data_IF_107174149719
#
_entry.id   IF_107174149719
#
_cell.length_a   1.000
_cell.length_b   1.000
_cell.length_c   1.000
_cell.angle_alpha   90.00
_cell.angle_beta   90.00
_cell.angle_gamma   90.00
#
_symmetry.space_group_name_H-M   'P 1'
#
loop_
_entity.id
_entity.type
_entity.pdbx_description
1 polymer ?
#
# COMPACT_ATOMS: atom_id res chain seq x y z
N UNK A 1 15.69 -6.04 -16.47
CA UNK A 1 15.53 -7.57 -16.26
C UNK A 1 16.74 -8.37 -16.43
N UNK A 2 17.48 -8.24 -17.57
CA UNK A 2 18.24 -9.13 -17.57
C UNK A 2 19.68 -9.04 -16.87
N UNK A 3 20.08 -7.65 -16.32
CA UNK A 3 20.71 -7.06 -15.54
C UNK A 3 20.62 -7.17 -14.17
N UNK A 4 19.45 -6.83 -14.11
CA UNK A 4 18.45 -7.40 -12.38
C UNK A 4 18.75 -8.68 -12.33
N UNK A 5 18.63 -9.54 -13.06
CA UNK A 5 18.67 -11.07 -12.58
C UNK A 5 20.28 -11.38 -12.52
N UNK A 6 21.30 -10.81 -13.36
CA UNK A 6 22.61 -11.38 -12.97
C UNK A 6 23.16 -10.47 -11.83
N UNK A 7 22.76 -9.34 -11.61
CA UNK A 7 22.59 -8.87 -10.29
C UNK A 7 22.18 -9.83 -9.32
N UNK A 8 21.19 -10.07 -9.61
CA UNK A 8 20.41 -11.35 -8.11
C UNK A 8 21.82 -12.28 -7.94
N UNK A 9 21.74 -12.62 -9.13
CA UNK A 9 22.38 -14.06 -9.04
C UNK A 9 24.12 -14.25 -8.42
N UNK A 10 24.57 -12.50 -8.86
CA UNK A 10 26.04 -11.93 -8.62
C UNK A 10 25.64 -12.00 -6.94
N UNK A 11 24.70 -11.57 -6.62
CA UNK A 11 24.78 -11.01 -4.36
C UNK A 11 24.55 -12.65 -4.60
N UNK A 12 24.05 -13.67 -4.83
CA UNK A 12 23.86 -14.86 -4.01
C UNK A 12 24.78 -15.69 -4.09
N UNK A 13 25.53 -15.50 -5.11
CA UNK A 13 27.46 -16.13 -5.41
C UNK A 13 28.22 -15.50 -4.06
N UNK A 14 27.74 -14.12 -4.25
CA UNK A 14 28.48 -13.41 -2.63
C UNK A 14 28.62 -13.82 -1.17
N UNK A 15 26.51 -13.93 -1.38
CA UNK A 15 26.70 -14.59 0.03
C UNK A 15 26.97 -15.64 0.71
N UNK A 16 26.98 -16.76 -0.72
CA UNK A 16 27.18 -18.02 0.04
C UNK A 16 29.04 -17.88 -0.02
N UNK A 17 29.63 -17.01 -0.27
CA UNK A 17 30.82 -16.92 -0.21
C UNK A 17 31.68 -16.59 1.18
N UNK A 18 31.11 -15.81 1.92
CA UNK A 18 30.86 -14.62 2.92
C UNK A 18 30.82 -15.62 4.21
N UNK A 19 30.39 -16.87 3.98
CA UNK A 19 29.65 -17.91 5.38
C UNK A 19 28.78 -16.91 6.11
N UNK A 20 27.79 -16.13 5.83
CA UNK A 20 26.51 -15.95 6.92
C UNK A 20 26.34 -17.54 7.54
N UNK A 21 26.19 -17.56 9.31
CA UNK A 21 26.05 -19.06 9.97
C UNK A 21 24.72 -19.61 9.65
N UNK A 22 24.23 -19.28 8.24
CA UNK A 22 23.00 -20.42 7.90
C UNK A 22 23.90 -21.58 7.24
N UNK A 23 23.16 -22.66 7.20
CA UNK A 23 23.57 -23.97 6.68
C UNK A 23 23.93 -23.65 5.54
N UNK A 24 24.94 -23.42 5.31
CA UNK A 24 25.81 -22.85 3.97
C UNK A 24 25.77 -24.01 2.83
N UNK A 25 24.71 -25.22 3.39
CA UNK A 25 24.19 -26.21 2.08
C UNK A 25 22.72 -26.33 1.95
N UNK A 26 21.77 -25.43 2.45
CA UNK A 26 20.67 -25.11 1.84
C UNK A 26 20.62 -23.79 0.87
N UNK A 27 21.83 -22.74 1.35
CA UNK A 27 21.87 -21.89 0.75
C UNK A 27 22.58 -22.14 -0.94
N UNK A 28 23.63 -23.05 -0.77
CA UNK A 28 23.96 -23.86 -2.59
C UNK A 28 22.97 -24.58 -3.01
N UNK A 29 22.25 -25.25 -2.02
CA UNK A 29 21.21 -25.84 -2.75
C UNK A 29 19.92 -24.78 -3.67
N UNK A 30 19.84 -23.87 -3.07
CA UNK A 30 18.97 -22.69 -3.79
C UNK A 30 19.70 -21.87 -4.99
N UNK A 31 20.90 -21.89 -4.73
CA UNK A 31 21.61 -21.51 -5.97
C UNK A 31 21.76 -22.10 -6.94
N UNK A 32 21.97 -23.14 -6.63
CA UNK A 32 21.57 -24.75 -7.91
C UNK A 32 20.62 -24.80 -8.86
N UNK A 33 19.29 -24.15 -8.27
CA UNK A 33 18.06 -24.29 -8.54
C UNK A 33 17.99 -23.11 -9.52
N UNK A 34 18.37 -22.12 -9.02
CA UNK A 34 18.15 -20.73 -8.76
C UNK A 34 18.69 -20.13 -10.69
N UNK A 35 19.77 -20.85 -10.65
CA UNK A 35 20.87 -20.01 -11.83
C UNK A 35 19.76 -20.99 -13.37
N UNK A 36 20.00 -22.16 -13.37
CA UNK A 36 19.40 -22.95 -14.31
C UNK A 36 17.65 -22.42 -14.49
N UNK A 37 16.82 -22.05 -12.97
CA UNK A 37 15.61 -21.94 -13.42
C UNK A 37 15.73 -20.64 -14.30
N UNK A 38 16.06 -19.63 -13.64
CA UNK A 38 16.34 -18.43 -14.51
C UNK A 38 16.55 -18.34 -16.06
N UNK A 39 17.49 -19.01 -16.21
CA UNK A 39 18.04 -19.18 -17.80
C UNK A 39 16.39 -19.94 -18.44
N UNK A 40 16.12 -21.01 -17.99
CA UNK A 40 14.72 -21.32 -18.45
C UNK A 40 13.60 -20.59 -18.71
N UNK A 41 13.39 -19.54 -17.47
CA UNK A 41 12.33 -18.37 -17.23
C UNK A 41 12.55 -17.57 -18.49
N UNK A 42 13.46 -17.10 -18.65
CA UNK A 42 13.88 -16.15 -19.66
C UNK A 42 13.33 -16.18 -21.37
N UNK A 43 14.40 -18.18 -21.31
CA UNK A 43 14.10 -18.58 -22.65
C UNK A 43 12.15 -18.63 -22.99
N UNK A 44 11.72 -18.94 -22.29
CA UNK A 44 9.87 -19.26 -22.08
C UNK A 44 9.63 -17.79 -22.33
N UNK A 45 10.03 -17.10 -21.50
CA UNK A 45 9.70 -15.20 -21.70
C UNK A 45 9.17 -14.64 -22.57
N UNK A 46 10.94 -14.79 -23.39
CA UNK A 46 11.68 -14.43 -24.94
C UNK A 46 10.53 -15.14 -26.03
N UNK A 47 9.74 -16.10 -25.48
CA UNK A 47 8.68 -16.84 -26.35
C UNK A 47 7.38 -15.88 -25.92
N UNK A 48 6.59 -15.73 -24.98
CA UNK A 48 5.29 -15.29 -25.08
C UNK A 48 5.62 -13.97 -25.80
N UNK A 49 3.71 -14.34 -26.56
CA UNK A 49 3.58 -13.22 -27.54
C UNK A 49 3.57 -11.59 -27.10
N UNK A 50 4.06 -10.54 -27.52
CA UNK A 50 3.90 -9.24 -27.08
C UNK A 50 2.87 -8.73 -26.07
N UNK A 51 2.92 -8.39 -24.94
CA UNK A 51 1.90 -7.84 -24.06
C UNK A 51 1.92 -6.68 -23.67
N UNK A 52 1.59 -5.63 -23.24
CA UNK A 52 1.62 -4.95 -22.64
C UNK A 52 0.56 -3.95 -21.76
N UNK A 53 0.63 -4.04 -20.71
CA UNK A 53 -0.68 -3.15 -19.75
C UNK A 53 -0.02 -1.92 -19.10
N UNK A 54 -0.70 -0.75 -19.05
CA UNK A 54 -0.28 0.31 -18.04
C UNK A 54 -0.05 0.56 -16.97
N UNK A 55 -0.85 -0.34 -16.64
CA UNK A 55 -0.79 -0.59 -14.64
C UNK A 55 0.92 -0.96 -14.45
N UNK A 56 1.18 -2.42 -15.23
CA UNK A 56 2.64 -2.91 -15.04
C UNK A 56 3.78 -1.94 -15.29
N UNK A 57 3.47 -0.25 -15.88
CA UNK A 57 4.84 0.40 -16.04
C UNK A 57 4.41 1.47 -14.96
N UNK A 58 3.43 1.00 -13.86
CA UNK A 58 3.65 1.84 -12.72
C UNK A 58 3.34 1.60 -11.36
N UNK A 59 4.39 2.16 -10.77
CA UNK A 59 3.93 1.61 -9.21
C UNK A 59 2.84 1.43 -8.35
N UNK A 60 1.97 1.15 -8.84
CA UNK A 60 0.60 0.53 -8.07
C UNK A 60 0.39 0.38 -6.65
N UNK A 61 0.03 1.23 -6.33
CA UNK A 61 0.39 1.39 -4.91
C UNK A 61 -1.21 0.43 -3.97
N UNK A 62 -1.66 0.63 -2.97
CA UNK A 62 -2.68 0.29 -2.12
C UNK A 62 -3.68 1.48 -2.50
N UNK A 63 -3.27 3.21 -2.36
CA UNK A 63 -3.92 4.12 -3.00
C UNK A 63 -4.41 3.70 -4.49
N UNK A 64 -3.47 3.50 -5.27
CA UNK A 64 -4.09 3.26 -6.36
C UNK A 64 -4.84 2.81 -6.60
N UNK A 65 -5.00 1.75 -6.14
CA UNK A 65 -6.38 0.83 -6.30
C UNK A 65 -7.88 0.81 -5.61
N UNK A 66 -7.51 1.53 -4.70
CA UNK A 66 -8.91 2.33 -3.88
C UNK A 66 -9.29 3.38 -4.79
N UNK A 67 -8.00 3.91 -5.86
CA UNK A 67 -8.88 4.73 -6.46
C UNK A 67 -9.30 4.63 -8.02
N UNK A 68 -8.66 3.30 -7.96
CA UNK A 68 -9.50 2.63 -9.83
C UNK A 68 -10.95 1.87 -9.20
N UNK A 69 -10.99 1.38 -8.02
CA UNK A 69 -12.39 1.24 -7.28
C UNK A 69 -13.18 1.92 -6.99
N UNK A 70 -12.79 3.39 -6.62
CA UNK A 70 -13.73 4.57 -6.39
C UNK A 70 -14.33 5.21 -8.22
N UNK A 71 -13.03 5.43 -8.96
CA UNK A 71 -14.26 5.38 -10.34
C UNK A 71 -14.53 4.39 -11.04
N UNK A 72 -14.24 3.54 -11.18
CA UNK A 72 -15.04 2.27 -11.41
C UNK A 72 -16.86 2.26 -10.69
N UNK A 73 -16.65 2.95 -9.52
CA UNK A 73 -18.09 2.53 -8.72
C UNK A 73 -18.72 3.97 -8.72
N UNK A 74 -17.97 4.98 -9.13
CA UNK A 74 -19.11 6.11 -9.46
C UNK A 74 -19.64 6.33 -10.54
N UNK A 75 -19.49 5.34 -11.68
CA UNK A 75 -19.85 4.75 -12.95
C UNK A 75 -21.21 4.81 -12.99
N UNK A 76 -22.08 5.77 -13.75
CA UNK A 76 -22.98 6.33 -13.73
C UNK A 76 -24.04 5.81 -14.84
N UNK A 77 -25.31 4.74 -14.98
CA UNK A 77 -26.01 5.07 -16.48
C UNK A 77 -26.35 6.16 -17.08
N UNK A 78 -27.01 6.00 -17.89
CA UNK A 78 -28.02 7.20 -19.00
C UNK A 78 -28.95 7.88 -18.24
N UNK A 79 -29.62 7.19 -17.29
CA UNK A 79 -30.42 7.09 -16.13
C UNK A 79 -30.29 7.70 -14.93
N UNK A 80 -28.70 7.92 -14.36
CA UNK A 80 -28.38 8.67 -13.61
C UNK A 80 -27.52 7.34 -12.68
N UNK A 81 -28.14 5.98 -12.45
CA UNK A 81 -28.12 4.82 -11.76
C UNK A 81 -26.29 4.59 -11.60
N UNK A 82 -25.94 4.60 -10.40
CA UNK A 82 -24.71 3.56 -10.12
C UNK A 82 -24.57 2.35 -10.46
N UNK A 83 -24.61 1.92 -11.22
CA UNK A 83 -25.00 0.58 -11.54
C UNK A 83 -23.79 -0.32 -11.17
N UNK A 84 -22.17 -0.04 -11.28
CA UNK A 84 -21.31 -0.43 -11.22
C UNK A 84 -21.47 -1.14 -9.47
N UNK A 85 -21.64 0.02 -8.94
CA UNK A 85 -21.83 0.18 -6.97
C UNK A 85 -22.86 -0.87 -6.94
N UNK A 86 -24.29 -0.75 -8.08
CA UNK A 86 -25.31 -1.49 -7.47
C UNK A 86 -24.71 -3.01 -7.51
N UNK A 87 -24.59 -3.71 -8.51
CA UNK A 87 -23.64 -4.70 -8.48
C UNK A 87 -22.76 -5.36 -7.35
N UNK A 88 -22.19 -3.93 -7.38
CA UNK A 88 -21.12 -4.46 -6.27
C UNK A 88 -21.71 -4.97 -5.05
N UNK A 89 -22.21 -4.02 -4.61
CA UNK A 89 -23.80 -4.29 -3.40
C UNK A 89 -24.32 -5.63 -3.09
N UNK A 90 -24.56 -5.68 -4.50
CA UNK A 90 -25.56 -7.29 -4.58
C UNK A 90 -24.15 -8.26 -4.27
N UNK A 91 -23.29 -8.29 -5.08
CA UNK A 91 -21.90 -9.60 -5.00
C UNK A 91 -22.04 -9.43 -3.50
N UNK A 92 -21.82 -8.50 -2.68
CA UNK A 92 -21.21 -8.34 -1.38
C UNK A 92 -22.70 -9.10 -0.22
N UNK A 93 -23.79 -8.55 -1.02
CA UNK A 93 -25.17 -9.39 -0.44
C UNK A 93 -24.86 -10.95 -0.11
N UNK A 94 -24.33 -11.71 -1.39
CA UNK A 94 -24.12 -12.99 -1.57
C UNK A 94 -23.41 -13.53 -0.56
N UNK A 95 -22.62 -13.20 -0.42
CA UNK A 95 -21.37 -13.00 0.90
C UNK A 95 -21.73 -12.97 2.19
N UNK A 96 -23.07 -12.10 2.40
CA UNK A 96 -23.50 -12.06 3.99
C UNK A 96 -24.17 -10.94 3.55
N UNK A 97 -26.21 -11.63 4.16
CA UNK A 97 -26.99 -11.22 3.84
C UNK A 97 -26.78 -9.91 4.71
N UNK A 98 -26.22 -9.10 5.84
CA UNK A 98 -26.14 -8.12 6.51
C UNK A 98 -25.91 -6.68 5.16
N UNK A 99 -24.83 -7.02 4.02
CA UNK A 99 -24.74 -6.08 3.04
C UNK A 99 -25.95 -6.09 2.22
N UNK A 100 -26.96 -6.22 2.36
CA UNK A 100 -27.94 -5.64 1.45
C UNK A 100 -29.04 -4.57 1.39
N UNK A 101 -28.51 -3.82 0.98
CA UNK A 101 -29.08 -2.25 1.19
C UNK A 101 -29.28 -1.69 -0.09
N UNK A 102 -30.30 -0.49 -0.14
CA UNK A 102 -30.25 0.19 -1.48
C UNK A 102 -29.67 1.01 -1.99
N UNK A 103 -28.55 1.18 -3.18
CA UNK A 103 -28.27 2.47 -3.68
C UNK A 103 -28.73 3.80 -4.35
N UNK A 104 -29.32 4.32 -3.93
CA UNK A 104 -29.65 5.43 -4.68
C UNK A 104 -29.13 7.10 -5.12
N UNK A 105 -28.21 7.27 -3.96
CA UNK A 105 -27.41 8.27 -4.39
C UNK A 105 -26.40 8.47 -3.34
N UNK A 106 -25.49 7.95 -3.46
CA UNK A 106 -24.03 7.72 -2.52
C UNK A 106 -23.14 8.93 -2.69
N UNK A 107 -22.63 8.92 -1.62
CA UNK A 107 -21.63 9.70 -1.62
C UNK A 107 -20.49 9.00 -1.76
N UNK A 108 -18.92 9.03 -2.48
CA UNK A 108 -18.19 8.02 -2.42
C UNK A 108 -17.20 8.76 -2.42
N UNK A 109 -16.00 8.43 -1.35
CA UNK A 109 -14.85 9.71 -1.29
C UNK A 109 -13.79 8.67 -0.95
N UNK A 110 -12.40 8.32 -1.65
CA UNK A 110 -11.17 8.04 -1.39
C UNK A 110 -10.15 8.64 -0.40
N UNK A 111 -9.65 7.89 0.10
CA UNK A 111 -8.23 8.54 1.09
C UNK A 111 -8.68 9.75 2.19
N UNK A 112 -10.39 10.20 1.91
CA UNK A 112 -10.83 11.02 2.84
C UNK A 112 -10.92 10.32 4.28
N UNK A 113 -10.38 11.30 5.62
CA UNK A 113 -10.18 11.30 7.08
C UNK A 113 -9.11 9.99 7.19
N UNK A 114 -8.18 9.40 6.38
CA UNK A 114 -7.05 8.23 6.04
C UNK A 114 -8.20 7.15 5.70
N UNK A 115 -9.69 7.21 5.56
CA UNK A 115 -10.21 5.71 5.07
C UNK A 115 -9.99 6.04 3.36
N UNK A 116 -9.53 4.68 3.10
CA UNK A 116 -8.98 4.09 2.04
C UNK A 116 -10.18 4.28 0.92
N UNK A 117 -11.86 3.80 1.06
CA UNK A 117 -12.43 4.08 0.70
C UNK A 117 -13.93 4.25 1.41
N UNK A 118 -14.47 5.24 1.28
CA UNK A 118 -15.84 5.23 1.64
C UNK A 118 -17.12 5.49 0.94
N UNK A 119 -18.02 4.54 1.35
CA UNK A 119 -19.53 4.70 0.53
C UNK A 119 -20.65 4.80 1.46
N UNK A 120 -21.10 6.10 1.43
CA UNK A 120 -22.00 6.40 2.44
C UNK A 120 -23.40 6.95 1.59
N UNK A 121 -24.37 6.77 2.16
CA UNK A 121 -26.04 7.32 2.14
C UNK A 121 -26.54 7.77 3.25
N UNK A 122 -26.43 9.45 3.35
CA UNK A 122 -27.22 9.71 4.50
C UNK A 122 -28.19 8.68 5.34
N UNK A 123 -28.54 8.79 6.62
CA UNK A 123 -29.40 7.79 7.25
C UNK A 123 -30.13 6.70 6.83
N UNK A 124 -28.90 6.11 5.61
CA UNK A 124 -29.22 4.67 5.25
C UNK A 124 -27.89 3.81 5.60
N UNK A 125 -26.95 3.89 4.99
CA UNK A 125 -25.25 3.06 5.40
C UNK A 125 -23.99 3.84 5.26
N UNK A 126 -23.02 3.09 5.73
CA UNK A 126 -21.78 3.97 5.35
C UNK A 126 -20.87 2.41 5.59
N UNK A 127 -20.31 2.05 4.59
CA UNK A 127 -19.23 1.09 3.71
C UNK A 127 -18.18 1.79 3.86
N UNK A 128 -17.06 1.47 4.68
CA UNK A 128 -15.62 1.73 5.06
C UNK A 128 -15.38 0.13 4.15
N UNK A 129 -14.00 0.35 3.57
CA UNK A 129 -13.60 -0.66 2.77
C UNK A 129 -12.18 0.10 2.81
N UNK A 130 -11.53 -0.71 3.37
CA UNK A 130 -10.18 -0.59 4.05
C UNK A 130 -9.26 -1.93 2.82
N UNK A 131 -8.11 -1.61 2.13
CA UNK A 131 -7.39 -1.93 1.26
C UNK A 131 -6.03 -2.22 1.79
N UNK A 132 -5.70 -3.75 1.57
CA UNK A 132 -4.55 -4.67 1.92
C UNK A 132 -3.80 -5.21 1.12
N UNK A 133 -4.00 -4.95 -0.37
CA UNK A 133 -3.36 -5.87 -1.73
C UNK A 133 -2.19 -5.47 -1.98
N UNK A 134 -1.16 -5.56 -1.21
CA UNK A 134 0.13 -5.64 -0.71
C UNK A 134 0.43 -5.73 0.47
N UNK A 135 -0.24 -7.09 0.97
CA UNK A 135 -0.21 -7.09 2.26
C UNK A 135 0.25 -5.99 3.15
N UNK A 136 0.10 -4.73 3.67
CA UNK A 136 0.35 -3.72 4.48
C UNK A 136 0.05 -4.21 5.83
N UNK A 137 0.56 -4.06 6.75
CA UNK A 137 0.36 -4.26 8.20
C UNK A 137 -0.52 -3.62 8.50
N UNK A 138 -1.17 -4.49 9.73
CA UNK A 138 -2.58 -3.63 10.53
C UNK A 138 -2.17 -2.32 11.12
N UNK A 139 -2.77 -1.75 10.91
CA UNK A 139 -2.42 0.10 12.07
C UNK A 139 -3.10 -0.79 13.47
N UNK A 140 -2.09 -0.02 14.73
CA UNK A 140 -3.58 -0.38 15.76
C UNK A 140 -4.43 0.74 15.83
N UNK A 141 -5.36 0.11 16.09
CA UNK A 141 -6.85 1.02 16.41
C UNK A 141 -7.69 1.41 14.98
N UNK A 142 -7.01 0.72 13.78
CA UNK A 142 -7.16 1.61 12.67
C UNK A 142 -8.93 1.40 12.31
N UNK A 143 -9.22 0.24 12.07
CA UNK A 143 -10.79 0.06 11.96
C UNK A 143 -11.70 0.67 12.97
N UNK A 144 -11.21 0.75 14.38
CA UNK A 144 -11.79 1.53 15.35
C UNK A 144 -11.87 2.87 15.68
N UNK A 145 -11.09 3.36 14.45
CA UNK A 145 -10.83 4.84 14.68
C UNK A 145 -11.57 5.38 13.35
N UNK A 146 -11.60 4.45 12.54
CA UNK A 146 -12.66 5.01 11.24
C UNK A 146 -14.09 4.78 11.74
N UNK A 147 -14.60 3.52 12.40
CA UNK A 147 -15.87 3.66 13.38
C UNK A 147 -16.20 5.10 13.74
N UNK A 148 -15.43 5.29 14.62
CA UNK A 148 -15.14 6.21 15.32
C UNK A 148 -15.63 7.61 14.25
N UNK A 149 -14.53 8.18 13.38
CA UNK A 149 -14.77 8.95 12.56
C UNK A 149 -16.03 8.88 11.77
N UNK A 150 -16.44 7.63 11.45
CA UNK A 150 -17.95 7.61 10.72
C UNK A 150 -19.18 8.07 11.76
N UNK A 151 -19.21 7.08 12.55
CA UNK A 151 -20.11 8.10 13.39
C UNK A 151 -19.94 9.30 13.89
N UNK A 152 -18.86 10.27 14.37
CA UNK A 152 -18.79 11.41 15.21
C UNK A 152 -18.92 12.61 13.55
N UNK A 153 -18.57 12.12 12.70
CA UNK A 153 -17.94 13.41 11.45
C UNK A 153 -19.17 13.40 10.89
N UNK A 154 -19.92 11.97 10.73
CA UNK A 154 -21.13 12.12 9.68
C UNK A 154 -22.52 11.61 10.44
N UNK A 155 -22.28 11.26 11.97
CA UNK A 155 -23.53 10.71 12.45
C UNK A 155 -24.19 9.53 12.18
N UNK A 156 -23.79 8.51 11.87
CA UNK A 156 -23.56 7.29 11.22
C UNK A 156 -24.23 6.36 12.67
N UNK A 157 -25.15 5.66 13.20
CA UNK A 157 -25.08 4.45 13.95
C UNK A 157 -24.11 3.43 13.99
N UNK A 158 -24.13 2.63 14.70
CA UNK A 158 -23.27 1.38 14.87
C UNK A 158 -24.02 0.66 13.08
N UNK A 159 -25.91 0.52 14.00
CA UNK A 159 -26.06 -0.96 12.88
C UNK A 159 -26.27 -0.25 11.08
N UNK A 160 -25.55 0.92 10.66
CA UNK A 160 -25.63 1.36 9.66
C UNK A 160 -24.55 1.53 9.14
N UNK A 161 -23.73 0.88 9.46
CA UNK A 161 -22.05 1.02 9.66
C UNK A 161 -21.70 -0.86 9.03
N UNK A 162 -21.10 -0.39 8.31
CA UNK A 162 -20.36 -1.64 7.44
C UNK A 162 -18.99 -1.78 7.03
N UNK A 163 -18.10 -3.29 7.04
CA UNK A 163 -16.79 -2.81 7.00
C UNK A 163 -16.46 -3.79 5.94
N UNK A 164 -15.86 -3.49 4.90
CA UNK A 164 -15.39 -4.62 4.19
C UNK A 164 -13.93 -4.25 4.02
N UNK A 165 -13.20 -5.69 4.38
CA UNK A 165 -11.49 -5.83 4.35
C UNK A 165 -11.25 -6.22 3.30
N UNK A 166 -10.11 -5.73 2.41
CA UNK A 166 -9.77 -6.26 0.78
C UNK A 166 -8.32 -6.60 1.22
N UNK A 167 -7.73 -7.56 0.90
CA UNK A 167 -6.65 -8.31 0.92
C UNK A 167 -6.38 -9.19 -0.74
N UNK A 168 -5.16 -9.06 -0.44
CA UNK A 168 -4.23 -9.71 -2.11
C UNK A 168 -5.04 -11.56 -2.20
N UNK A 169 -5.73 -12.00 -1.43
CA UNK A 169 -5.51 -13.80 -1.59
C UNK A 169 -6.58 -13.89 -0.47
N UNK A 170 -7.33 -13.35 0.55
CA UNK A 170 -7.75 -13.63 1.48
C UNK A 170 -6.94 -14.51 2.56
N UNK A 171 -5.87 -14.60 2.64
CA UNK A 171 -4.78 -14.80 3.89
C UNK A 171 -4.67 -14.23 4.94
N UNK A 172 -4.59 -13.11 4.51
CA UNK A 172 -4.63 -11.66 5.81
C UNK A 172 -5.97 -11.56 6.29
N UNK A 173 -6.13 -11.78 7.78
CA UNK A 173 -7.09 -11.33 8.52
C UNK A 173 -6.69 -9.87 9.19
N UNK A 174 -7.83 -8.94 9.31
CA UNK A 174 -7.43 -7.81 10.64
C UNK A 174 -6.85 -8.76 11.91
N UNK A 175 -5.53 -8.21 12.51
CA UNK A 175 -5.45 -8.18 13.65
C UNK A 175 -6.24 -7.76 14.66
N UNK A 176 -6.38 -8.54 15.88
CA UNK A 176 -7.43 -7.77 17.12
C UNK A 176 -7.05 -6.44 17.56
N UNK A 177 -5.71 -6.22 17.65
CA UNK A 177 -5.85 -4.57 18.12
C UNK A 177 -6.14 -3.32 17.04
N UNK A 178 -6.30 -4.09 15.61
CA UNK A 178 -6.82 -2.82 15.05
C UNK A 178 -8.48 -2.65 15.41
N UNK A 179 -9.30 -3.22 15.89
CA UNK A 179 -10.38 -3.21 16.37
C UNK A 179 -10.68 -2.21 17.65
N UNK A 180 -9.38 -2.16 18.52
CA UNK A 180 -9.72 -1.77 19.84
C UNK A 180 -9.77 -0.31 20.26
N UNK A 181 -10.46 0.47 20.47
CA UNK A 181 -9.92 2.34 20.61
C UNK A 181 -10.43 1.85 22.50
N UNK A 182 -9.73 3.06 22.90
CA UNK A 182 -9.83 3.19 24.26
C UNK A 182 -10.99 2.21 25.47
N UNK A 183 -10.14 0.82 25.06
CA UNK A 183 -10.62 -0.31 25.71
C UNK A 183 -12.09 -0.66 25.41
N UNK A 184 -12.64 -0.53 24.26
CA UNK A 184 -13.53 -0.89 23.86
C UNK A 184 -13.33 -1.88 22.59
N UNK A 185 -13.80 -3.17 21.89
CA UNK A 185 -13.46 -3.34 21.31
C UNK A 185 -14.96 -3.86 20.42
N UNK A 186 -14.23 -3.48 18.95
CA UNK A 186 -15.60 -2.94 17.89
C UNK A 186 -15.88 -4.62 16.91
N UNK A 187 -14.77 -5.52 17.25
CA UNK A 187 -14.81 -6.55 16.38
C UNK A 187 -16.28 -7.62 16.82
N UNK A 188 -16.95 -7.76 17.75
CA UNK A 188 -17.99 -8.25 17.96
C UNK A 188 -19.06 -7.42 17.48
N UNK A 189 -19.11 -6.22 17.79
CA UNK A 189 -20.62 -5.36 17.62
C UNK A 189 -20.28 -5.30 16.09
N UNK A 190 -19.71 -5.06 15.39
CA UNK A 190 -19.45 -5.36 13.98
C UNK A 190 -19.79 -6.91 13.12
N UNK A 191 -19.27 -7.77 13.67
CA UNK A 191 -18.99 -9.19 13.50
C UNK A 191 -20.24 -9.81 12.01
N UNK A 192 -21.36 -9.12 12.35
CA UNK A 192 -22.25 -9.61 11.28
C UNK A 192 -22.66 -8.40 9.98
N UNK A 193 -22.20 -7.09 10.44
CA UNK A 193 -21.63 -6.30 9.35
C UNK A 193 -19.75 -5.88 8.80
N UNK A 194 -19.11 -7.16 8.85
CA UNK A 194 -17.34 -7.35 8.53
C UNK A 194 -17.61 -8.29 7.56
N UNK A 195 -16.92 -8.35 6.68
CA UNK A 195 -16.72 -9.11 5.62
C UNK A 195 -14.93 -8.97 5.24
N UNK A 196 -14.21 -10.24 4.95
CA UNK A 196 -12.92 -9.91 4.62
C UNK A 196 -13.19 -10.54 2.88
N UNK A 197 -13.10 -10.03 2.26
CA UNK A 197 -12.69 -10.46 0.66
C UNK A 197 -11.45 -10.59 0.04
N UNK A 198 -11.46 -11.06 -0.85
CA UNK A 198 -9.68 -11.07 -1.55
C UNK A 198 -9.82 -9.96 -2.91
N UNK A 199 -8.78 -9.92 -3.40
CA UNK A 199 -8.90 -9.29 -4.36
C UNK A 199 -8.97 -10.43 -5.84
N UNK A 200 -7.82 -11.14 -5.34
CA UNK A 200 -7.48 -12.38 -6.27
C UNK A 200 -9.03 -13.19 -6.30
N UNK A 201 -9.95 -13.85 -5.62
CA UNK A 201 -10.94 -14.58 -5.46
C UNK A 201 -12.30 -13.94 -5.65
N UNK A 202 -12.70 -12.64 -5.13
CA UNK A 202 -13.61 -12.07 -5.06
C UNK A 202 -13.68 -10.75 -6.25
N UNK A 203 -13.05 -10.01 -5.35
CA UNK A 203 -12.82 -8.53 -7.03
C UNK A 203 -12.91 -8.88 -8.05
N UNK A 204 -11.74 -9.80 -8.48
CA UNK A 204 -11.64 -9.89 -9.82
C UNK A 204 -12.49 -10.77 -11.04
N UNK A 205 -12.97 -11.80 -9.81
CA UNK A 205 -14.16 -12.35 -10.45
C UNK A 205 -15.32 -11.86 -10.34
N UNK A 206 -15.90 -11.15 -9.46
CA UNK A 206 -16.85 -9.67 -9.40
C UNK A 206 -16.77 -9.02 -10.98
N UNK A 207 -15.72 -8.57 -11.36
CA UNK A 207 -15.30 -7.48 -12.27
C UNK A 207 -15.50 -8.59 -14.02
N UNK A 208 -14.74 -9.71 -13.70
CA UNK A 208 -15.03 -10.71 -15.33
C UNK A 208 -16.27 -11.23 -14.84
N UNK A 209 -17.39 -11.61 -14.39
CA UNK A 209 -18.33 -12.19 -13.81
C UNK A 209 -19.72 -11.16 -14.21
N UNK A 210 -19.47 -10.36 -13.46
CA UNK A 210 -20.53 -9.19 -12.94
C UNK A 210 -20.75 -8.18 -13.85
N UNK A 211 -19.33 -7.66 -14.12
CA UNK A 211 -19.12 -6.33 -14.29
C UNK A 211 -19.05 -5.89 -15.64
N UNK A 212 -17.81 -6.64 -16.33
CA UNK A 212 -17.58 -6.33 -17.89
C UNK A 212 -18.68 -7.59 -18.76
N UNK A 213 -19.13 -8.20 -18.16
CA UNK A 213 -20.45 -8.67 -19.41
C UNK A 213 -21.35 -7.92 -19.36
N UNK A 214 -21.68 -6.74 -18.57
CA UNK A 214 -22.87 -5.78 -18.68
C UNK A 214 -22.17 -4.55 -18.79
N UNK A 215 -21.23 -4.27 -19.41
CA UNK A 215 -20.73 -3.06 -20.04
C UNK A 215 -21.41 -3.13 -21.32
N UNK A 216 -21.88 -1.67 -21.41
CA UNK A 216 -22.79 -0.97 -22.69
C UNK A 216 -21.47 -1.22 -23.95
N UNK A 217 -21.96 -1.06 -25.49
CA UNK A 217 -21.01 -1.00 -26.41
C UNK A 217 -20.29 0.70 -26.80
N UNK A 218 -21.18 1.16 -26.54
CA UNK A 218 -20.75 2.36 -26.53
C UNK A 218 -19.52 2.90 -25.45
N UNK A 219 -20.10 2.35 -23.78
CA UNK A 219 -19.14 2.30 -22.80
C UNK A 219 -17.20 1.65 -23.34
N UNK A 220 -16.95 2.40 -24.56
CA UNK A 220 -15.49 1.29 -24.80
C UNK A 220 -14.35 1.89 -23.88
N UNK A 221 -14.31 2.88 -23.06
CA UNK A 221 -13.47 3.59 -22.15
C UNK A 221 -13.64 2.85 -20.92
N UNK A 222 -14.66 2.49 -20.13
CA UNK A 222 -15.08 1.79 -19.21
C UNK A 222 -14.24 0.43 -19.46
N UNK A 223 -15.00 -0.07 -20.52
CA UNK A 223 -14.19 -1.64 -21.04
C UNK A 223 -12.73 -1.95 -21.58
N UNK A 224 -12.41 -0.79 -21.89
CA UNK A 224 -10.95 -0.55 -22.00
C UNK A 224 -10.21 -0.71 -21.12
N UNK A 225 -10.90 0.16 -19.67
CA UNK A 225 -10.28 0.00 -17.91
C UNK A 225 -10.68 -0.64 -17.28
N UNK A 226 -11.74 -1.75 -17.37
CA UNK A 226 -11.67 -2.84 -16.71
C UNK A 226 -10.70 -3.76 -17.38
N UNK A 227 -10.90 -4.20 -18.57
CA UNK A 227 -9.85 -5.01 -19.52
C UNK A 227 -7.74 -4.77 -18.70
N UNK A 228 -7.95 -3.19 -18.68
CA UNK A 228 -6.27 -3.75 -18.09
C UNK A 228 -6.03 -3.75 -16.76
N UNK A 229 -7.29 -3.55 -15.78
CA UNK A 229 -7.45 -3.42 -14.24
C UNK A 229 -7.11 -4.58 -14.27
N UNK A 230 -8.39 -5.77 -14.84
CA UNK A 230 -8.29 -6.77 -14.71
C UNK A 230 -7.18 -8.32 -15.31
N UNK A 231 -6.54 -7.81 -15.93
CA UNK A 231 -5.36 -8.16 -16.82
C UNK A 231 -3.95 -8.00 -15.79
N UNK A 232 -3.97 -6.58 -15.29
CA UNK A 232 -2.78 -6.29 -13.99
C UNK A 232 -3.14 -6.86 -12.97
N UNK A 233 -4.34 -7.31 -12.60
CA UNK A 233 -4.72 -8.31 -11.33
C UNK A 233 -4.35 -9.70 -11.78
N UNK A 234 -4.49 -10.34 -12.78
CA UNK A 234 -4.54 -11.34 -13.35
C UNK A 234 -2.36 -11.66 -13.50
N UNK A 235 -1.65 -10.42 -13.72
CA UNK A 235 -0.44 -10.51 -13.93
C UNK A 235 0.12 -10.62 -12.13
N UNK A 236 -0.60 -9.56 -11.43
CA UNK A 236 -0.14 -9.63 -9.59
C UNK A 236 -0.70 -10.79 -9.33
N UNK A 237 -1.19 -11.21 -9.63
CA UNK A 237 -1.80 -12.96 -9.00
C UNK A 237 -1.22 -14.13 -9.71
N UNK A 238 -0.33 -13.79 -10.93
CA UNK A 238 0.02 -14.97 -11.77
C UNK A 238 -0.56 -15.38 -12.49
N UNK A 239 -1.88 -15.37 -12.93
CA UNK A 239 -3.18 -16.09 -13.60
C UNK A 239 -3.12 -15.42 -14.97
N UNK A 240 -2.23 -14.69 -15.64
CA UNK A 240 -2.16 -14.51 -16.50
C UNK A 240 -2.19 -15.81 -17.81
N UNK A 241 -3.72 -15.58 -18.40
CA UNK A 241 -3.21 -16.86 -19.21
C UNK A 241 -2.46 -17.20 -20.41
N UNK A 242 -2.00 -16.37 -20.86
CA UNK A 242 -0.22 -16.00 -21.53
C UNK A 242 0.47 -16.66 -20.85
N UNK A 243 0.86 -16.59 -19.55
CA UNK A 243 2.11 -17.21 -18.91
C UNK A 243 1.85 -18.88 -18.67
N UNK A 244 0.41 -19.66 -18.96
CA UNK A 244 0.47 -20.57 -18.21
C UNK A 244 0.83 -21.91 -18.94
N UNK A 245 1.35 -21.95 -19.99
CA UNK A 245 2.50 -22.71 -20.90
C UNK A 245 3.39 -22.65 -20.36
N UNK A 246 4.01 -21.33 -19.94
CA UNK A 246 5.43 -20.92 -19.79
C UNK A 246 5.77 -21.83 -18.27
N UNK A 247 4.50 -21.45 -17.37
CA UNK A 247 4.49 -21.99 -15.90
C UNK A 247 4.11 -23.40 -15.40
N UNK A 248 3.60 -23.74 -16.53
CA UNK A 248 3.51 -25.50 -16.62
C UNK A 248 5.24 -26.01 -16.77
N UNK A 249 5.47 -25.22 -18.42
CA UNK A 249 7.19 -25.92 -18.46
C UNK A 249 7.89 -25.35 -17.31
N UNK A 250 7.77 -24.49 -16.41
CA UNK A 250 8.90 -24.39 -15.27
C UNK A 250 8.33 -25.00 -14.01
N UNK A 251 7.03 -25.52 -13.71
CA UNK A 251 6.78 -26.00 -12.63
C UNK A 251 7.61 -27.66 -13.18
N UNK A 252 7.59 -28.01 -14.31
CA UNK A 252 8.14 -29.71 -14.72
C UNK A 252 9.65 -29.18 -14.31
N UNK A 253 10.37 -28.42 -14.93
CA UNK A 253 11.85 -28.20 -14.91
C UNK A 253 11.72 -28.41 -13.21
N UNK A 254 11.38 -27.71 -11.87
CA UNK A 254 11.43 -27.48 -11.00
C UNK A 254 11.23 -29.08 -10.55
N UNK A 255 10.15 -29.60 -10.51
CA UNK A 255 9.77 -30.94 -10.30
C UNK A 255 10.88 -32.09 -10.49
N UNK A 256 11.70 -32.19 -11.73
CA UNK A 256 12.91 -32.55 -12.62
C UNK A 256 14.04 -32.25 -11.62
N UNK A 257 14.24 -31.15 -11.46
CA UNK A 257 15.31 -30.87 -10.55
C UNK A 257 15.32 -30.87 -8.77
N UNK A 258 14.51 -30.90 -8.52
CA UNK A 258 14.06 -31.14 -7.17
C UNK A 258 14.24 -32.95 -6.96
N UNK A 259 14.37 -34.03 -8.03
CA UNK A 259 13.91 -35.26 -8.07
C UNK A 259 12.84 -35.57 -7.91
N UNK A 260 11.54 -34.82 -7.99
CA UNK A 260 10.44 -35.15 -7.53
C UNK A 260 9.49 -36.53 -8.42
N UNK A 261 8.54 -37.34 -7.31
CA UNK A 261 8.53 -38.74 -8.50
C UNK A 261 7.05 -38.50 -8.60
N UNK A 262 6.14 -38.94 -9.40
CA UNK A 262 4.76 -39.09 -9.73
C UNK A 262 4.40 -39.79 -8.89
N UNK A 263 4.32 -40.71 -8.14
CA UNK A 263 4.17 -41.36 -7.25
C UNK A 263 4.03 -41.48 -5.89
N UNK A 264 4.64 -39.99 -5.56
CA UNK A 264 5.00 -40.04 -3.92
C UNK A 264 4.63 -38.70 -3.80
N UNK A 265 3.28 -38.25 -3.62
CA UNK A 265 2.78 -36.97 -3.94
C UNK A 265 3.15 -36.05 -2.40
N UNK A 266 3.15 -36.94 -1.66
CA UNK A 266 3.74 -36.78 0.04
C UNK A 266 5.13 -35.83 0.12
N UNK A 267 5.89 -36.89 -0.06
CA UNK A 267 7.33 -36.46 -0.29
C UNK A 267 7.56 -35.24 -1.27
N UNK A 268 6.87 -35.33 -2.56
CA UNK A 268 7.32 -33.64 -3.48
C UNK A 268 6.38 -33.15 -2.40
N UNK A 269 5.27 -32.93 -1.28
CA UNK A 269 4.69 -31.74 -1.02
C UNK A 269 5.64 -31.26 0.36
N UNK A 270 6.21 -32.38 0.76
CA UNK A 270 7.69 -31.92 1.76
C UNK A 270 8.76 -31.40 1.36
N UNK A 271 9.19 -31.73 0.41
CA UNK A 271 10.27 -31.34 -0.58
C UNK A 271 10.15 -29.81 -0.70
N UNK A 272 8.87 -29.43 -1.40
CA UNK A 272 8.97 -28.22 -1.97
C UNK A 272 8.36 -26.95 -0.60
N UNK A 273 7.59 -27.70 0.99
CA UNK A 273 7.72 -27.10 1.81
C UNK A 273 8.96 -26.82 2.50
N UNK A 274 10.02 -28.00 2.41
CA UNK A 274 11.20 -27.06 2.86
C UNK A 274 12.27 -26.29 1.89
N UNK A 275 11.64 -26.54 0.89
CA UNK A 275 12.41 -25.56 0.04
C UNK A 275 11.76 -24.23 0.18
N UNK A 276 10.64 -23.86 0.11
CA UNK A 276 9.87 -22.84 0.54
C UNK A 276 10.63 -22.31 1.78
N UNK A 277 10.69 -23.08 3.25
CA UNK A 277 11.04 -21.90 4.18
C UNK A 277 12.70 -21.76 4.02
N UNK A 278 13.42 -22.86 3.17
CA UNK A 278 14.31 -22.35 2.79
C UNK A 278 14.60 -20.84 1.97
N UNK A 279 14.18 -20.74 1.28
CA UNK A 279 13.77 -19.50 0.77
C UNK A 279 12.90 -18.17 1.58
N UNK A 280 12.31 -18.37 2.42
CA UNK A 280 11.73 -17.61 3.08
C UNK A 280 12.69 -17.12 4.18
N UNK A 281 13.66 -17.93 4.67
CA UNK A 281 14.91 -17.24 5.65
C UNK A 281 15.71 -16.35 4.49
N UNK A 282 16.25 -16.60 3.13
CA UNK A 282 16.84 -15.57 2.57
C UNK A 282 16.02 -14.47 2.79
N UNK A 283 14.68 -14.12 2.08
CA UNK A 283 13.65 -13.61 2.47
C UNK A 283 13.74 -12.47 3.73
N UNK A 284 13.51 -12.92 4.73
CA UNK A 284 13.49 -12.89 6.32
C UNK A 284 15.12 -12.02 6.15
N UNK A 285 16.12 -12.39 6.12
CA UNK A 285 17.52 -12.07 6.11
C UNK A 285 17.81 -10.17 5.49
N UNK A 286 17.21 -10.59 4.04
CA UNK A 286 17.63 -9.27 3.16
C UNK A 286 16.37 -8.30 3.81
N UNK A 287 15.60 -8.61 4.45
CA UNK A 287 14.25 -7.82 4.88
C UNK A 287 15.17 -7.14 6.07
N UNK A 288 15.27 -7.38 7.03
CA UNK A 288 16.18 -7.39 8.29
C UNK A 288 17.78 -6.54 8.06
N UNK A 289 18.22 -6.47 6.57
CA UNK A 289 19.08 -5.68 6.32
C UNK A 289 18.45 -4.08 5.40
N UNK A 290 17.50 -4.96 4.97
CA UNK A 290 16.53 -3.08 4.91
C UNK A 290 16.22 -2.47 5.62
N UNK A 291 16.00 -2.74 6.62
CA UNK A 291 15.48 -1.98 8.10
C UNK A 291 17.29 -1.39 8.28
N UNK A 292 18.17 -2.12 8.51
CA UNK A 292 19.03 -1.61 8.83
C UNK A 292 19.66 -0.27 8.07
N UNK A 293 19.71 -0.74 6.27
CA UNK A 293 20.12 0.49 5.81
C UNK A 293 19.24 1.42 5.62
N UNK A 294 17.80 1.12 6.27
CA UNK A 294 17.27 2.17 6.23
C UNK A 294 17.40 3.39 6.97
N UNK A 295 17.91 3.02 8.60
CA UNK A 295 18.19 3.14 9.84
C UNK A 295 19.46 4.02 9.56
N UNK A 296 20.48 3.91 8.51
CA UNK A 296 21.91 4.52 8.00
C UNK A 296 21.12 5.51 7.29
N UNK A 297 20.05 5.30 6.48
CA UNK A 297 19.87 6.51 5.67
C UNK A 297 19.25 7.34 6.38
N UNK A 298 18.14 7.08 7.18
CA UNK A 298 17.92 8.25 8.75
C UNK A 298 19.17 9.15 9.44
N UNK A 299 20.17 8.25 9.72
CA UNK A 299 21.09 8.59 10.40
C UNK A 299 22.10 9.95 9.55
N UNK A 300 22.86 9.43 8.16
CA UNK A 300 23.13 10.06 7.28
C UNK A 300 22.29 11.16 6.96
N UNK A 301 21.52 11.14 6.71
CA UNK A 301 20.10 12.79 6.76
C UNK A 301 20.43 13.64 7.82
N UNK A 302 20.01 13.17 8.95
CA UNK A 302 20.00 13.62 10.11
C UNK A 302 21.47 14.66 10.12
N UNK A 303 22.70 14.06 10.47
CA UNK A 303 23.95 14.53 10.29
C UNK A 303 24.21 15.59 9.07
N UNK A 304 23.98 15.29 7.95
CA UNK A 304 23.53 16.30 6.57
C UNK A 304 22.63 17.38 6.85
N UNK A 305 21.97 17.40 7.94
CA UNK A 305 21.10 18.15 8.06
C UNK A 305 21.63 19.34 9.07
N UNK A 306 22.19 18.39 10.22
CA UNK A 306 23.01 18.91 11.40
C UNK A 306 23.79 20.08 10.94
N UNK A 307 24.61 19.61 9.82
CA UNK A 307 25.63 20.58 8.96
C UNK A 307 25.46 21.58 8.65
N UNK A 308 24.92 21.63 7.91
CA UNK A 308 24.01 22.60 6.77
C UNK A 308 23.27 23.78 8.19
N UNK A 309 22.23 23.18 9.09
CA UNK A 309 21.89 23.64 10.08
C UNK A 309 22.06 23.27 11.71
N UNK A 310 23.06 24.06 12.22
CA UNK A 310 23.60 23.70 13.28
C UNK A 310 22.60 24.34 14.41
N UNK A 311 22.16 23.77 15.83
CA UNK A 311 21.22 23.89 16.87
C UNK A 311 19.65 24.49 16.35
N UNK A 312 19.21 23.31 14.85
CA UNK A 312 17.78 23.58 14.08
C UNK A 312 17.01 21.98 13.78
N UNK A 313 18.00 21.32 14.51
CA UNK A 313 17.61 20.05 13.25
C UNK A 313 17.41 19.09 14.85
N UNK A 314 16.67 18.62 14.99
CA UNK A 314 15.97 17.59 15.58
C UNK A 314 15.58 16.02 15.14
N UNK A 315 16.20 15.22 15.86
CA UNK A 315 15.84 13.80 15.02
C UNK A 315 15.30 12.95 16.31
N UNK A 316 14.07 12.42 15.61
CA UNK A 316 13.56 10.93 16.88
C UNK A 316 14.07 9.59 15.42
N UNK A 317 14.62 9.58 15.25
CA UNK A 317 14.71 7.99 14.26
C UNK A 317 14.37 6.86 15.09
N UNK A 318 14.42 6.80 16.45
CA UNK A 318 14.09 5.80 16.98
C UNK A 318 12.69 4.73 17.49
N UNK A 319 11.57 6.34 16.89
CA UNK A 319 10.24 5.94 17.22
C UNK A 319 10.02 4.61 16.64
N UNK A 320 9.35 4.39 17.09
CA UNK A 320 8.40 2.84 16.33
C UNK A 320 7.16 2.85 16.50
N UNK A 321 7.01 4.33 15.51
CA UNK A 321 5.37 4.68 14.86
C UNK A 321 5.81 5.15 14.18
N UNK A 322 6.87 6.64 14.00
CA UNK A 322 6.86 7.66 13.32
C UNK A 322 8.43 8.28 13.38
N UNK A 323 8.80 7.94 12.76
CA UNK A 323 10.43 8.58 12.69
C UNK A 323 10.56 9.78 11.89
N UNK A 324 11.24 10.73 12.16
CA UNK A 324 11.09 11.93 11.47
C UNK A 324 12.52 12.53 11.95
N UNK A 325 12.72 13.78 11.31
CA UNK A 325 14.05 14.94 11.41
C UNK A 325 13.28 16.21 10.85
N UNK A 326 13.41 17.16 12.11
CA UNK A 326 13.15 18.59 12.26
C UNK A 326 13.85 19.03 12.01
N UNK A 327 13.44 20.52 11.05
CA UNK A 327 14.06 21.74 10.80
C UNK A 327 13.50 23.23 11.30
N UNK A 328 13.59 23.21 12.53
CA UNK A 328 12.87 24.48 13.17
C UNK A 328 13.09 25.85 11.91
N UNK A 329 12.33 27.00 11.86
CA UNK A 329 12.20 27.77 11.26
C UNK A 329 11.35 28.86 11.67
N UNK A 330 11.05 30.26 11.63
CA UNK A 330 10.18 31.14 11.83
C UNK A 330 9.74 31.92 11.19
N UNK A 331 8.23 32.09 11.21
CA UNK A 331 7.68 33.30 10.39
C UNK A 331 6.93 34.06 11.15
N UNK A 332 7.15 35.31 11.33
CA UNK A 332 6.60 36.74 12.34
C UNK A 332 6.48 36.12 13.94
N UNK A 333 8.32 35.70 14.25
CA UNK A 333 8.23 35.36 15.62
C UNK A 333 7.51 34.22 15.90
N UNK A 334 6.75 33.47 15.32
CA UNK A 334 6.25 32.04 15.40
C UNK A 334 7.17 30.79 14.55
N UNK A 335 7.29 29.70 15.96
CA UNK A 335 8.16 29.00 15.27
C UNK A 335 7.24 27.59 14.80
N UNK A 336 7.93 27.20 13.52
CA UNK A 336 7.70 25.92 12.99
C UNK A 336 8.49 25.13 12.63
N UNK A 337 8.11 23.75 12.35
CA UNK A 337 9.08 22.69 11.62
C UNK A 337 8.87 22.52 10.33
N UNK A 338 10.07 21.94 9.48
CA UNK A 338 9.91 21.62 8.20
C UNK A 338 10.28 20.17 8.72
N UNK A 339 9.63 19.03 8.43
CA UNK A 339 9.61 18.05 9.12
C UNK A 339 9.59 16.60 7.29
N UNK A 340 10.83 16.02 7.70
CA UNK A 340 10.47 14.60 6.63
C UNK A 340 10.17 13.47 7.93
N UNK A 341 9.21 12.60 7.60
CA UNK A 341 8.91 11.74 8.43
C UNK A 341 8.42 10.25 7.64
N UNK A 342 8.25 8.69 8.44
CA UNK A 342 7.76 8.10 7.97
C UNK A 342 6.51 7.60 9.02
N UNK A 343 5.44 7.38 8.44
CA UNK A 343 4.46 6.22 9.04
C UNK A 343 4.97 5.12 8.79
N UNK A 344 5.71 4.48 9.49
CA UNK A 344 6.00 2.68 10.02
C UNK A 344 5.14 1.80 9.57
N UNK A 345 3.71 2.22 9.62
CA UNK A 345 2.58 1.01 9.60
C UNK A 345 2.01 1.26 8.30
N UNK A 346 2.02 2.26 7.55
CA UNK A 346 1.50 2.45 6.53
C UNK A 346 2.85 2.36 4.78
N UNK A 347 3.64 2.41 5.84
CA UNK A 347 5.12 2.68 4.89
C UNK A 347 5.42 3.72 3.95
N UNK A 348 4.36 4.76 4.46
CA UNK A 348 4.08 6.17 3.83
C UNK A 348 5.52 6.81 4.21
N UNK A 349 6.08 7.87 3.34
CA UNK A 349 6.78 8.82 3.91
C UNK A 349 6.31 10.12 3.30
N UNK A 350 6.89 10.91 4.60
CA UNK A 350 6.21 12.29 4.44
C UNK A 350 7.34 13.31 4.55
N UNK A 351 7.12 14.76 3.30
CA UNK A 351 7.62 15.75 3.81
C UNK A 351 6.50 16.77 4.00
N UNK A 352 6.94 17.84 4.60
CA UNK A 352 6.00 19.35 4.91
C UNK A 352 6.44 20.02 6.14
N UNK A 353 5.62 20.82 6.18
CA UNK A 353 5.54 21.45 8.10
C UNK A 353 4.70 21.09 8.77
N UNK A 354 4.96 20.77 9.67
CA UNK A 354 4.47 20.27 11.13
C UNK A 354 4.54 21.17 12.38
N UNK A 355 3.18 20.57 13.04
CA UNK A 355 2.93 21.98 14.43
C UNK A 355 3.39 21.35 15.27
N UNK A 356 4.09 20.51 15.27
CA UNK A 356 5.40 19.62 16.60
C UNK A 356 5.09 20.89 17.47
N UNK A 357 4.75 20.41 19.10
CA UNK A 357 5.16 21.61 19.99
C UNK A 357 4.99 22.98 19.52
N UNK A 358 4.06 23.47 18.63
CA UNK A 358 2.84 24.49 18.66
C UNK A 358 1.65 24.21 18.23
N UNK A 359 0.60 25.37 18.69
CA UNK A 359 -0.67 25.63 18.58
C UNK A 359 -0.92 26.06 17.42
N UNK A 360 -1.62 25.28 16.44
CA UNK A 360 -2.11 25.45 15.00
C UNK A 360 -2.21 27.51 15.09
N UNK A 361 -1.40 27.89 14.50
CA UNK A 361 -1.36 29.76 14.72
C UNK A 361 -1.85 30.20 13.28
N UNK A 362 -3.10 31.05 13.48
CA UNK A 362 -3.57 31.17 12.41
C UNK A 362 -3.53 32.09 11.16
N UNK A 363 -1.88 32.76 11.31
CA UNK A 363 -1.12 33.42 10.74
C UNK A 363 0.00 32.51 9.72
N UNK A 364 -0.04 31.03 10.54
CA UNK A 364 0.83 30.38 9.37
C UNK A 364 -0.08 29.86 8.47
N UNK A 365 -1.66 29.32 9.07
CA UNK A 365 -2.36 29.11 8.08
C UNK A 365 -2.30 30.33 6.70
N UNK A 366 -2.62 31.09 7.12
CA UNK A 366 -2.64 32.22 6.06
C UNK A 366 -1.38 32.22 5.19
N UNK A 367 -0.26 32.46 5.59
CA UNK A 367 0.70 32.19 5.02
C UNK A 367 1.03 31.05 4.24
N UNK A 368 0.16 30.00 4.78
CA UNK A 368 0.52 28.39 3.78
C UNK A 368 -0.72 28.20 2.50
N UNK A 369 -1.97 29.16 3.07
CA UNK A 369 -2.67 29.22 1.70
C UNK A 369 -2.31 30.30 1.00
N UNK A 370 -1.03 30.90 0.45
CA UNK A 370 -0.25 31.39 -0.65
C UNK A 370 0.85 30.58 -0.82
N UNK A 371 1.18 29.20 -0.18
CA UNK A 371 1.54 28.65 -0.74
C UNK A 371 0.83 27.07 -0.98
N UNK A 372 -0.68 27.39 -1.27
CA UNK A 372 -1.18 26.01 -1.36
C UNK A 372 -0.78 25.45 -2.92
N UNK A 373 -0.50 26.07 -3.97
CA UNK A 373 -0.80 25.11 -5.20
C UNK A 373 1.34 24.05 -5.16
N UNK A 374 2.06 24.37 -3.91
CA UNK A 374 3.54 23.99 -3.89
C UNK A 374 3.22 23.34 -2.31
N UNK A 375 2.51 23.43 -1.53
CA UNK A 375 2.41 22.24 -0.76
C UNK A 375 0.66 21.63 -0.27
N UNK A 376 -0.08 21.06 -1.25
CA UNK A 376 -1.49 20.45 -0.48
C UNK A 376 -1.10 18.87 -0.04
N UNK A 377 -1.48 18.91 0.72
CA UNK A 377 -2.60 17.43 0.98
C UNK A 377 -3.49 18.02 2.70
N UNK A 378 -4.11 18.68 2.27
CA UNK A 378 -5.47 18.52 3.75
C UNK A 378 -6.00 17.17 3.80
N UNK A 379 -4.86 16.77 4.39
CA UNK A 379 -5.60 15.46 5.49
C UNK A 379 -5.74 16.46 6.86
N UNK A 380 -7.13 16.40 7.28
CA UNK A 380 -7.00 16.95 9.04
C UNK A 380 -6.44 16.05 9.93
N UNK A 381 -5.06 16.08 10.28
CA UNK A 381 -4.23 15.84 10.60
C UNK A 381 -3.89 17.12 11.25
N UNK A 382 -4.05 17.04 12.88
CA UNK A 382 -3.95 18.08 13.70
C UNK A 382 -2.46 18.57 13.84
N UNK A 383 -1.50 17.49 13.56
CA UNK A 383 0.24 17.38 13.82
C UNK A 383 0.49 18.15 12.35
N UNK A 384 0.18 18.21 11.44
CA UNK A 384 0.59 19.33 9.90
C UNK A 384 -0.23 20.63 9.70
N UNK A 385 0.62 21.25 9.70
CA UNK A 385 -0.17 22.42 9.08
C UNK A 385 0.10 22.47 7.14
N UNK A 386 0.69 21.59 6.81
CA UNK A 386 0.69 21.18 5.25
C UNK A 386 1.51 19.88 4.85
N UNK A 387 1.28 18.83 4.47
CA UNK A 387 1.73 17.57 3.93
C UNK A 387 2.07 17.25 2.79
N UNK A 388 3.51 16.61 2.44
CA UNK A 388 3.09 16.18 1.05
C UNK A 388 3.34 14.30 1.03
N UNK A 389 2.79 13.37 0.75
CA UNK A 389 2.21 12.25 0.79
C UNK A 389 2.87 11.17 0.01
N UNK A 390 3.17 9.88 0.12
CA UNK A 390 3.27 8.64 -1.28
C UNK A 390 4.45 8.91 -1.88
N UNK A 391 5.65 9.54 -1.32
CA UNK A 391 6.89 9.72 -1.75
C UNK A 391 7.99 8.94 -1.43
N UNK A 392 8.50 8.02 -2.70
CA UNK A 392 9.46 6.97 -2.54
C UNK A 392 10.42 7.25 -1.65
N UNK A 393 11.07 6.11 -1.22
CA UNK A 393 12.21 6.31 -0.25
C UNK A 393 13.58 6.87 -0.85
N UNK A 394 13.77 6.66 -2.32
CA UNK A 394 14.52 7.18 -3.21
C UNK A 394 14.71 8.31 -3.42
N UNK A 395 13.93 9.25 -2.97
CA UNK A 395 12.90 9.91 -3.65
C UNK A 395 13.23 11.27 -2.36
N UNK A 396 12.50 10.75 -1.25
CA UNK A 396 12.15 11.59 -0.26
C UNK A 396 13.03 12.74 0.21
N UNK A 397 14.43 12.44 0.49
CA UNK A 397 14.92 13.24 1.14
C UNK A 397 15.37 13.92 -0.22
N UNK A 398 15.93 14.32 -1.11
CA UNK A 398 16.18 14.59 -2.21
C UNK A 398 14.60 16.06 -2.45
N UNK A 399 13.56 15.58 -2.26
CA UNK A 399 12.43 16.29 -2.79
C UNK A 399 12.66 17.01 -1.09
N UNK A 400 13.10 16.53 -0.16
CA UNK A 400 12.58 17.46 1.04
C UNK A 400 13.72 18.62 1.02
N UNK A 401 14.98 18.18 0.39
CA UNK A 401 15.82 19.26 0.08
C UNK A 401 15.96 20.08 -0.43
N UNK A 402 14.67 20.29 -1.54
CA UNK A 402 14.37 20.98 -2.84
C UNK A 402 13.21 21.81 -1.82
N UNK A 403 12.49 21.30 -0.76
CA UNK A 403 11.05 21.80 -0.01
C UNK A 403 12.04 22.64 0.77
N UNK A 404 13.23 22.28 1.80
CA UNK A 404 13.88 23.42 2.26
C UNK A 404 14.16 24.34 1.77
N UNK A 405 14.84 24.30 0.86
CA UNK A 405 15.30 25.25 -0.16
C UNK A 405 14.40 26.43 -0.28
N UNK A 406 13.20 25.27 -0.84
CA UNK A 406 11.65 26.93 -1.23
C UNK A 406 11.70 27.45 -0.13
N UNK A 407 11.19 26.85 1.27
CA UNK A 407 11.07 27.52 2.76
C UNK A 407 12.35 28.47 2.94
N UNK A 408 13.26 28.50 2.77
CA UNK A 408 14.11 29.67 3.08
C UNK A 408 14.12 30.84 2.21
N UNK A 409 13.68 30.65 1.02
CA UNK A 409 13.17 31.45 -0.11
C UNK A 409 11.97 32.69 -0.03
N UNK A 410 10.59 32.27 0.92
CA UNK A 410 9.65 32.48 1.84
C UNK A 410 9.51 33.88 2.23
N UNK A 411 8.70 34.81 1.56
CA UNK A 411 8.95 36.47 2.85
C UNK A 411 8.30 36.13 3.95
N UNK A 412 9.36 36.98 4.79
CA UNK A 412 9.20 36.59 6.27
C UNK A 412 9.56 35.46 6.99
N UNK A 413 10.27 34.14 6.27
CA UNK A 413 10.90 32.98 7.05
C UNK A 413 12.54 33.65 7.27
N UNK A 414 12.53 33.12 8.86
CA UNK A 414 14.44 33.31 9.11
C UNK A 414 13.95 32.57 9.67
N UNK A 415 15.70 32.07 9.88
CA UNK A 415 16.11 31.23 10.88
C UNK A 415 15.68 31.38 12.35
N UNK A 416 15.74 30.51 13.01
CA UNK A 416 14.91 30.14 14.26
C UNK A 416 16.36 30.58 15.16
N UNK A 417 16.64 30.95 15.74
CA UNK A 417 18.21 31.29 16.69
C UNK A 417 17.62 29.86 17.18
N UNK A 418 19.10 29.21 17.76
CA UNK A 418 19.45 28.34 18.36
C UNK A 418 18.81 27.87 19.41
N UNK A 419 18.01 26.44 19.84
CA UNK A 419 17.30 25.87 20.89
C UNK A 419 18.21 25.60 21.64
#
# INVERSE_FOLDING_TARGET
MLEEIKETLSFCDEVISKGVKMDKSSFHSINDLLKPFMDKYETKKNKLPYHINLLDLFNVNENTHSRILHKLLQQKSPTGEFEILKSFVQYLSTKKEAFKFEVNNPEITVEKNRIDLLIREQNKYALIIENKINYAADQSNQLARYIDKVKNNYGFVDTQIYILYLTPDGTKIPENHTWELDGTSYKEIFKDRFINLSFRNDILHWLKESVMPNCRVKDKFLYSALEQYTDYLDGKFSLRSINNKMNKELQNFIRKELGMKDDSPEENYSIILKKKEELENVINQVTSLKEVIEKECWSKWAEQLKYKYPGRVVKDSDSENYPYIDITFKVKDIIFCATIAKDIKSDNFYYGLSTRDCILHTEIIEWLESLKDEIPDENGDPNWYGIKSGVSFENIYPRFKEFIKFIEKQPNVSPAGTV
#
